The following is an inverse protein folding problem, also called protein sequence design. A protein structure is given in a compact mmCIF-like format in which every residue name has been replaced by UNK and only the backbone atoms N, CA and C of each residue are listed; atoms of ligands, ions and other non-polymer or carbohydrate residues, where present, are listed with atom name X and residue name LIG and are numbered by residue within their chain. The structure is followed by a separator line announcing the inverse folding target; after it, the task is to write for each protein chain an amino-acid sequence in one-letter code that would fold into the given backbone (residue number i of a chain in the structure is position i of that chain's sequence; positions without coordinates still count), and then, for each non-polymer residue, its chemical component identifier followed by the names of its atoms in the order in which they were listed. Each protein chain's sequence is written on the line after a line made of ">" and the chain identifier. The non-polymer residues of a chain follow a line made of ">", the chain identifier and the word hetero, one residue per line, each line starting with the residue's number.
data_IF_877086857290
#
_entry.id   IF_877086857290
#
_cell.length_a   1.000
_cell.length_b   1.000
_cell.length_c   1.000
_cell.angle_alpha   90.00
_cell.angle_beta   90.00
_cell.angle_gamma   90.00
#
_symmetry.space_group_name_H-M   'P 1'
#
loop_
_entity.id
_entity.type
_entity.pdbx_description
1 polymer ?
#
# COMPACT_ATOMS: atom_id res chain seq x y z
N UNK A 1 -3.03 -15.32 -17.55
CA UNK A 1 -2.82 -14.37 -15.61
C UNK A 1 -2.44 -12.26 -16.63
N UNK A 2 -3.79 -11.70 -15.45
CA UNK A 2 -3.12 -10.21 -16.23
C UNK A 2 -2.48 -10.20 -15.39
N UNK A 3 -0.91 -9.64 -16.01
CA UNK A 3 0.20 -9.28 -14.72
C UNK A 3 -0.15 -7.63 -14.88
N UNK A 4 0.29 -7.22 -13.36
CA UNK A 4 0.08 -5.59 -12.74
C UNK A 4 1.13 -4.76 -13.82
N UNK A 5 0.90 -3.62 -14.44
CA UNK A 5 0.99 -2.47 -15.08
C UNK A 5 2.80 -2.08 -14.42
N UNK A 6 4.00 -2.24 -14.94
CA UNK A 6 4.96 -1.54 -14.05
C UNK A 6 4.77 -0.64 -13.61
N UNK A 7 4.70 -0.33 -11.93
CA UNK A 7 4.43 0.89 -10.73
C UNK A 7 4.88 2.11 -11.63
N UNK A 8 5.90 2.24 -12.34
CA UNK A 8 6.33 3.51 -13.26
C UNK A 8 5.73 4.05 -14.35
N UNK A 9 4.82 3.54 -15.14
CA UNK A 9 3.93 3.92 -15.73
C UNK A 9 2.01 3.73 -15.53
N UNK A 10 2.07 3.45 -14.28
CA UNK A 10 0.54 3.60 -13.46
C UNK A 10 0.36 4.22 -11.91
N UNK A 11 1.69 5.36 -11.98
CA UNK A 11 1.51 5.89 -10.53
C UNK A 11 0.36 6.63 -9.77
N UNK A 12 -0.46 7.53 -11.12
CA UNK A 12 -1.62 7.87 -10.40
C UNK A 12 -2.85 6.83 -9.75
N UNK A 13 -2.97 5.77 -10.47
CA UNK A 13 -4.22 4.43 -9.81
C UNK A 13 -2.87 3.72 -8.82
N UNK A 14 -1.68 3.97 -8.93
CA UNK A 14 -0.58 3.11 -7.75
C UNK A 14 -0.38 3.67 -6.53
N UNK A 15 -0.45 4.71 -6.43
CA UNK A 15 -0.06 5.68 -5.13
C UNK A 15 -1.48 5.61 -4.51
N UNK A 16 -2.63 5.81 -4.66
CA UNK A 16 -3.21 5.59 -3.51
C UNK A 16 -3.63 4.28 -3.13
N UNK A 17 -3.33 3.52 -3.87
CA UNK A 17 -3.35 1.59 -3.93
C UNK A 17 -2.08 1.14 -2.82
N UNK A 18 -1.13 2.03 -2.84
CA UNK A 18 -0.44 1.41 -2.07
C UNK A 18 -0.18 2.55 -0.46
N UNK A 19 -0.81 3.50 -0.59
CA UNK A 19 -1.39 4.67 0.74
C UNK A 19 -2.30 3.42 1.37
N UNK A 20 -3.61 2.91 0.82
CA UNK A 20 -4.75 2.33 1.52
C UNK A 20 -3.59 0.65 2.36
N UNK A 21 -3.01 0.39 1.26
CA UNK A 21 -2.54 -1.42 1.83
C UNK A 21 -1.35 -1.17 2.45
N UNK A 22 -0.15 0.33 2.67
CA UNK A 22 0.24 0.49 3.56
C UNK A 22 0.08 0.89 5.09
N UNK A 23 -1.40 1.66 5.30
CA UNK A 23 -2.58 1.58 6.63
C UNK A 23 -2.68 -0.06 7.06
N UNK A 24 -2.41 -0.61 6.58
CA UNK A 24 -2.51 -2.30 7.17
C UNK A 24 -1.24 -2.54 8.19
N UNK A 25 -0.23 -1.53 7.96
CA UNK A 25 1.15 -1.77 8.87
C UNK A 25 0.99 -1.30 10.05
N UNK A 26 -0.30 -0.27 9.84
CA UNK A 26 0.59 1.22 11.34
C UNK A 26 0.09 -0.01 12.41
N UNK A 27 0.13 0.45 13.72
CA UNK A 27 0.28 0.35 14.82
C UNK A 27 -1.21 0.80 15.58
N UNK A 28 -2.34 0.66 14.84
CA UNK A 28 -3.73 0.95 15.12
C UNK A 28 -4.92 -0.01 14.80
N UNK A 29 -5.92 0.14 15.22
CA UNK A 29 -6.80 -0.77 15.17
C UNK A 29 -7.19 -0.78 13.57
N UNK A 30 -7.25 -1.68 12.69
CA UNK A 30 -7.09 -1.93 11.32
C UNK A 30 -8.53 -1.94 11.06
N UNK A 31 -9.41 -2.46 11.82
CA UNK A 31 -11.13 -1.63 11.43
C UNK A 31 -11.45 -0.72 11.32
N UNK A 32 -10.80 0.54 12.05
CA UNK A 32 -10.93 1.66 11.71
C UNK A 32 -10.99 2.53 10.43
N UNK A 33 -9.79 1.82 9.59
CA UNK A 33 -9.90 2.51 8.36
C UNK A 33 -10.59 1.22 7.71
N UNK A 34 -10.92 0.23 7.62
CA UNK A 34 -11.59 -0.69 7.18
C UNK A 34 -12.39 -0.41 5.84
N UNK A 35 -12.81 0.46 5.86
CA UNK A 35 -14.61 1.02 5.19
C UNK A 35 -13.71 1.95 4.00
N UNK A 36 -12.71 2.75 4.38
CA UNK A 36 -12.17 3.18 3.64
C UNK A 36 -11.56 2.81 2.73
N UNK A 37 -10.34 1.70 3.40
CA UNK A 37 -9.33 1.46 2.51
C UNK A 37 -10.12 0.17 1.22
N UNK A 38 -11.53 -0.56 1.56
CA UNK A 38 -12.64 -1.21 0.89
C UNK A 38 -12.84 -0.12 0.02
N UNK A 39 -13.52 0.78 -0.15
CA UNK A 39 -13.73 1.73 -1.10
C UNK A 39 -12.61 2.20 -1.59
N UNK A 40 -11.67 2.57 -1.56
CA UNK A 40 -10.35 3.06 -1.94
C UNK A 40 -9.99 1.90 -3.25
N UNK A 41 -9.80 0.35 -2.28
CA UNK A 41 -9.03 -0.69 -3.44
C UNK A 41 -10.69 -1.32 -4.44
N UNK A 42 -11.56 -0.81 -4.19
CA UNK A 42 -12.13 -1.36 -5.19
C UNK A 42 -12.95 -0.22 -6.42
N UNK A 43 -12.28 0.91 -6.01
CA UNK A 43 -12.49 1.84 -7.18
C UNK A 43 -11.16 1.83 -7.90
N UNK A 44 -10.29 1.23 -7.68
CA UNK A 44 -8.88 0.96 -8.32
C UNK A 44 -9.12 0.33 -9.00
N UNK A 45 -8.21 0.56 -10.32
CA UNK A 45 -8.01 -0.56 -12.01
C UNK A 45 -7.76 -2.31 -11.80
N UNK A 46 -6.99 -2.41 -10.37
CA UNK A 46 -6.52 -3.80 -10.37
C UNK A 46 -7.43 -4.67 -9.87
N UNK A 47 -7.75 -5.77 -10.09
CA UNK A 47 -8.45 -7.09 -9.45
C UNK A 47 -7.65 -7.47 -8.17
N UNK A 48 -8.37 -8.65 -7.65
CA UNK A 48 -8.09 -8.61 -6.01
C UNK A 48 -6.33 -9.42 -6.22
N UNK A 49 -6.45 -10.55 -7.16
CA UNK A 49 -5.28 -10.54 -7.58
C UNK A 49 -4.00 -9.72 -7.59
N UNK A 50 -4.43 -8.87 -8.63
CA UNK A 50 -3.40 -7.57 -8.60
C UNK A 50 -3.42 -7.09 -7.46
N UNK A 51 -4.15 -6.37 -6.47
CA UNK A 51 -4.02 -6.13 -5.38
C UNK A 51 -3.52 -7.00 -4.20
N UNK A 52 -3.25 -8.30 -4.38
CA UNK A 52 -2.76 -8.95 -3.34
C UNK A 52 -1.11 -8.87 -3.85
N UNK A 53 -1.11 -9.07 -5.34
CA UNK A 53 0.68 -8.91 -6.13
C UNK A 53 1.22 -7.58 -5.08
N UNK A 54 0.56 -6.50 -5.39
CA UNK A 54 0.91 -4.89 -4.83
C UNK A 54 1.14 -5.15 -3.66
N UNK A 55 0.16 -5.87 -2.69
CA UNK A 55 0.42 -6.39 -1.14
C UNK A 55 1.72 -7.09 -0.95
N UNK A 56 1.53 -8.34 -1.44
CA UNK A 56 2.58 -9.17 -1.07
C UNK A 56 4.22 -8.65 -1.20
N UNK A 57 3.91 -8.27 -3.10
CA UNK A 57 5.40 -7.73 -3.83
C UNK A 57 6.01 -6.33 -3.81
N UNK A 58 5.19 -5.35 -3.13
CA UNK A 58 5.47 -4.16 -3.16
C UNK A 58 5.56 -3.53 -1.73
N UNK A 59 4.33 -3.70 -1.18
CA UNK A 59 3.94 -2.82 0.01
C UNK A 59 4.69 -3.64 1.14
N UNK A 60 4.29 -4.99 1.26
CA UNK A 60 4.47 -5.84 2.47
C UNK A 60 6.56 -6.04 2.83
N UNK A 61 7.57 -5.62 1.85
CA UNK A 61 8.56 -5.77 1.60
C UNK A 61 9.31 -4.45 2.52
N UNK A 62 8.30 -3.42 2.52
CA UNK A 62 8.98 -2.15 2.75
C UNK A 62 8.29 -2.05 4.22
N UNK A 63 6.65 -2.08 4.57
CA UNK A 63 6.01 -1.80 5.53
C UNK A 63 6.09 -3.04 7.08
N UNK A 64 6.19 -4.19 6.61
CA UNK A 64 6.72 -5.14 7.25
C UNK A 64 7.07 -4.67 9.14
N UNK A 65 8.54 -4.06 8.79
CA UNK A 65 9.10 -3.70 9.97
C UNK A 65 8.14 -2.60 10.93
N UNK A 66 6.99 -1.71 10.50
CA UNK A 66 6.36 -1.08 11.42
C UNK A 66 5.87 -2.23 12.25
N UNK A 67 5.28 -3.32 11.68
CA UNK A 67 4.56 -4.65 12.94
C UNK A 67 5.70 -5.07 13.80
N UNK A 68 6.98 -4.45 13.98
CA UNK A 68 7.87 -4.76 15.06
C UNK A 68 8.50 -3.52 16.22
N UNK A 69 8.33 -2.54 15.54
CA UNK A 69 8.16 -1.37 16.29
C UNK A 69 6.99 -0.92 17.60
N UNK A 70 7.85 -1.28 18.56
CA UNK A 70 6.54 -0.90 19.56
C UNK A 70 6.96 0.86 19.79
N UNK A 71 5.50 1.89 19.39
CA UNK A 71 5.33 3.20 19.40
C UNK A 71 6.33 3.70 18.53
N UNK A 72 6.89 4.19 17.99
CA UNK A 72 7.43 4.93 17.01
C UNK A 72 6.29 6.08 16.27
N UNK A 73 5.93 7.28 15.94
CA UNK A 73 5.43 8.07 14.88
C UNK A 73 5.98 7.85 13.72
N UNK A 74 4.97 7.03 12.83
CA UNK A 74 5.30 6.92 11.37
C UNK A 74 4.63 8.04 10.65
N UNK A 75 5.27 8.95 10.09
CA UNK A 75 4.59 10.22 9.87
C UNK A 75 3.86 9.14 8.41
N UNK A 76 3.52 8.30 7.85
CA UNK A 76 3.15 8.13 6.41
C UNK A 76 4.47 8.02 5.29
N UNK A 77 4.38 7.43 3.79
CA UNK A 77 5.15 7.97 2.68
C UNK A 77 5.72 9.25 2.62
N UNK A 78 6.48 9.21 2.37
CA UNK A 78 7.32 10.94 1.95
C UNK A 78 6.84 10.58 0.04
N UNK A 79 5.82 10.32 -0.64
CA UNK A 79 5.47 10.45 -2.40
C UNK A 79 7.02 11.09 -3.12
N UNK A 80 7.73 12.17 -2.21
CA UNK A 80 8.82 12.40 -2.84
C UNK A 80 10.33 12.10 -2.60
N UNK A 81 10.36 11.14 -2.36
CA UNK A 81 11.85 10.17 -2.30
C UNK A 81 11.65 9.12 -3.66
N UNK A 82 12.50 9.65 -4.79
CA UNK A 82 12.74 9.23 -5.27
C UNK A 82 13.53 8.25 -5.29
N UNK A 83 13.10 6.91 -6.06
CA UNK A 83 13.97 5.63 -5.59
C UNK A 83 15.29 6.46 -6.26
N UNK A 84 16.68 6.69 -6.09
CA UNK A 84 17.34 6.22 -6.39
C UNK A 84 18.26 4.90 -6.41
N UNK A 85 18.68 4.56 -7.63
CA UNK A 85 19.78 3.24 -7.76
C UNK A 85 19.44 2.17 -6.89
#
# INVERSE_FOLDING_TARGET
>A
MNTVPPAEDDLDHRRPVWDALSSLFLDTDTSLSREWRVKLLASSPYSVEQLEHILVDEVYPICRWNLFSIAGEWAGFDVSVRLSA
#
